data_IF_724580704954
#
_entry.id   IF_724580704954
#
_cell.length_a   1.000
_cell.length_b   1.000
_cell.length_c   1.000
_cell.angle_alpha   90.00
_cell.angle_beta   90.00
_cell.angle_gamma   90.00
#
_symmetry.space_group_name_H-M   'P 1'
#
loop_
_entity.id
_entity.type
_entity.pdbx_description
1 polymer ?
#
# COMPACT_ATOMS: atom_id res chain seq x y z
N UNK A 1 2.12 0.03 -1.65
CA UNK A 1 2.77 1.54 -1.82
C UNK A 1 2.13 1.80 -0.03
N UNK A 2 3.46 2.95 0.53
CA UNK A 2 3.51 3.22 2.21
C UNK A 2 3.24 4.58 2.51
N UNK A 3 2.49 5.28 3.07
CA UNK A 3 2.18 6.27 2.87
C UNK A 3 2.48 7.59 1.85
N UNK A 4 2.04 7.60 1.12
CA UNK A 4 1.93 8.72 -0.25
C UNK A 4 0.40 8.97 -0.52
N UNK A 5 0.29 9.92 -0.80
CA UNK A 5 -0.95 10.49 -2.15
C UNK A 5 -1.24 10.06 -3.28
N UNK A 6 0.14 10.08 -3.97
CA UNK A 6 -0.03 9.40 -5.47
C UNK A 6 -0.36 10.57 -5.97
N UNK A 7 0.04 11.84 -5.79
CA UNK A 7 0.01 13.11 -6.73
C UNK A 7 1.01 13.06 -7.52
N UNK A 8 2.18 13.01 -7.17
CA UNK A 8 3.38 13.13 -7.73
C UNK A 8 3.95 12.23 -8.39
N UNK A 9 4.14 12.38 -9.57
CA UNK A 9 4.83 11.95 -10.93
C UNK A 9 6.12 11.55 -10.49
N UNK A 10 6.89 10.40 -11.27
CA UNK A 10 6.45 8.95 -12.26
C UNK A 10 5.71 8.29 -11.13
N UNK A 11 6.27 8.44 -10.15
CA UNK A 11 5.94 7.60 -8.79
C UNK A 11 4.54 6.82 -8.52
N UNK A 12 3.78 7.83 -9.01
CA UNK A 12 1.78 7.28 -9.18
C UNK A 12 1.75 6.38 -10.34
N UNK A 13 2.84 6.23 -10.84
CA UNK A 13 2.36 5.00 -12.17
C UNK A 13 3.14 3.85 -11.61
N UNK A 14 3.42 3.46 -10.49
CA UNK A 14 3.81 2.27 -10.33
C UNK A 14 2.31 1.64 -9.55
N UNK A 15 1.45 1.26 -8.72
CA UNK A 15 0.83 0.82 -8.67
C UNK A 15 -0.02 0.34 -9.84
N UNK A 16 -0.70 1.38 -10.85
CA UNK A 16 -1.38 0.59 -11.92
C UNK A 16 -0.38 -0.31 -12.81
N UNK A 17 0.94 -0.12 -13.08
CA UNK A 17 1.93 -1.22 -13.48
C UNK A 17 1.98 -2.39 -12.84
N UNK A 18 2.04 -2.30 -11.13
CA UNK A 18 1.90 -3.60 -10.67
C UNK A 18 0.52 -4.39 -11.04
N UNK A 19 -0.29 -3.64 -11.15
CA UNK A 19 -1.94 -4.16 -11.67
C UNK A 19 -1.73 -5.04 -12.78
N UNK A 20 -1.82 -4.61 -13.91
CA UNK A 20 -1.19 -4.79 -15.03
C UNK A 20 -0.30 -5.77 -15.05
N UNK A 21 0.99 -6.06 -14.58
CA UNK A 21 1.91 -7.29 -14.45
C UNK A 21 1.09 -8.16 -13.76
N UNK A 22 0.11 -8.41 -13.23
CA UNK A 22 -0.84 -9.19 -12.60
C UNK A 22 -0.16 -9.04 -10.84
N UNK A 23 0.42 -8.08 -10.34
CA UNK A 23 0.92 -8.08 -8.90
C UNK A 23 -0.32 -8.24 -7.76
N UNK A 24 -0.06 -8.74 -6.63
CA UNK A 24 -1.09 -8.39 -5.80
C UNK A 24 -0.47 -7.36 -4.49
N UNK A 25 -1.31 -5.94 -5.06
CA UNK A 25 -1.27 -4.92 -4.36
C UNK A 25 -1.72 -4.24 -3.04
N UNK A 26 -0.96 -4.67 -2.35
CA UNK A 26 -1.13 -3.35 -0.55
C UNK A 26 -0.66 -2.23 -0.68
N UNK A 27 -1.70 -1.61 -0.09
CA UNK A 27 -1.76 0.38 0.17
C UNK A 27 -1.52 -0.10 1.66
N UNK A 28 -0.48 0.91 2.37
CA UNK A 28 -0.74 1.40 3.68
C UNK A 28 -0.40 2.46 3.42
N UNK A 29 -1.60 3.32 4.11
CA UNK A 29 -1.90 4.87 4.27
C UNK A 29 -2.66 5.40 5.41
N UNK A 30 -2.46 6.61 6.11
CA UNK A 30 -3.41 7.14 7.24
C UNK A 30 -4.41 8.05 6.39
N UNK A 31 -4.73 8.18 5.36
CA UNK A 31 -5.58 8.84 4.57
C UNK A 31 -5.77 8.20 3.23
N UNK A 32 -7.35 8.40 3.01
CA UNK A 32 -7.07 8.23 1.76
C UNK A 32 -6.75 8.38 0.29
N UNK A 33 -6.69 7.79 -0.78
CA UNK A 33 -5.98 8.41 -2.19
C UNK A 33 -6.85 8.45 -3.43
N UNK A 34 -6.98 9.53 -3.84
CA UNK A 34 -7.88 8.83 -5.47
C UNK A 34 -7.84 7.46 -5.97
N UNK A 35 -6.76 6.33 -5.48
CA UNK A 35 -6.18 5.10 -6.27
C UNK A 35 -6.28 3.98 -5.58
N UNK A 36 -7.19 4.10 -4.51
CA UNK A 36 -7.35 2.98 -3.32
C UNK A 36 -7.74 1.95 -3.84
N UNK A 37 -8.65 2.22 -4.99
CA UNK A 37 -9.56 1.17 -5.83
C UNK A 37 -8.41 0.01 -6.25
N UNK A 38 -6.95 0.68 -6.91
CA UNK A 38 -6.40 -0.19 -7.32
C UNK A 38 -5.75 -1.33 -6.36
N UNK A 39 -5.49 -1.20 -4.89
CA UNK A 39 -5.35 -1.76 -3.90
C UNK A 39 -6.20 -3.18 -3.92
N UNK A 40 -5.88 -4.67 -3.80
CA UNK A 40 -6.26 -5.60 -3.42
C UNK A 40 -6.44 -5.39 -1.73
N UNK A 41 -5.62 -4.77 -1.03
CA UNK A 41 -5.73 -4.09 -0.10
C UNK A 41 -4.99 -3.22 0.84
N UNK A 42 -6.62 -2.16 0.96
CA UNK A 42 -6.24 -1.32 1.83
C UNK A 42 -5.97 -1.45 3.41
N UNK A 43 -4.38 -0.83 4.30
CA UNK A 43 -4.60 -0.90 5.60
C UNK A 43 -4.62 1.08 5.73
N UNK A 44 -5.77 1.17 6.43
CA UNK A 44 -5.71 2.34 6.68
C UNK A 44 -4.93 2.36 8.61
N UNK A 45 -3.84 3.68 8.25
CA UNK A 45 -3.50 3.83 9.73
C UNK A 45 -1.91 4.15 9.59
N UNK A 46 -1.08 4.48 10.69
CA UNK A 46 0.01 4.63 10.98
C UNK A 46 0.93 3.21 10.27
N UNK A 47 1.94 3.45 9.03
CA UNK A 47 2.64 2.96 8.76
C UNK A 47 3.45 1.92 9.64
N UNK A 48 4.46 2.52 10.22
CA UNK A 48 5.60 1.68 11.60
C UNK A 48 4.41 1.03 12.26
N UNK A 49 3.38 1.57 12.63
CA UNK A 49 2.40 0.50 13.70
C UNK A 49 2.11 -0.90 12.87
N UNK A 50 1.07 -0.52 11.74
CA UNK A 50 1.07 -1.68 10.32
C UNK A 50 2.49 -2.83 10.49
N UNK A 51 3.25 -2.08 10.18
CA UNK A 51 4.68 -3.30 9.91
C UNK A 51 5.10 -3.52 11.01
N UNK A 52 5.06 -3.12 12.35
CA UNK A 52 5.35 -3.89 13.89
C UNK A 52 4.23 -4.74 13.82
N UNK A 53 2.88 -4.82 13.69
CA UNK A 53 2.28 -5.74 13.93
C UNK A 53 2.07 -7.12 12.80
N UNK A 54 2.38 -6.04 11.67
CA UNK A 54 2.70 -7.74 10.31
C UNK A 54 4.08 -8.54 10.96
N UNK A 55 4.94 -7.71 10.68
CA UNK A 55 6.00 -8.02 11.96
C UNK A 55 6.08 -8.96 12.71
N UNK A 56 5.54 -9.10 14.01
CA UNK A 56 5.16 -9.98 14.92
C UNK A 56 4.34 -11.01 13.85
N UNK A 57 3.36 -11.10 13.46
CA UNK A 57 3.14 -11.88 12.88
C UNK A 57 3.75 -13.31 11.79
N UNK A 58 4.46 -12.41 10.96
CA UNK A 58 5.10 -12.99 10.28
C UNK A 58 6.62 -14.14 10.58
N UNK A 59 7.03 -13.28 12.18
CA UNK A 59 7.89 -13.81 12.73
C UNK A 59 7.31 -15.32 13.44
N UNK A 60 5.98 -15.63 13.83
CA UNK A 60 5.70 -16.50 14.58
C UNK A 60 4.66 -17.48 13.59
N UNK A 61 5.09 -17.33 12.06
CA UNK A 61 4.53 -18.30 11.22
C UNK A 61 5.83 -19.23 10.77
#
# INVERSE_FOLDING_TARGET
MVGSSLLVTPANFLPPLAKRNNAKVIFINKEDTMMDEIADVFLKGSAGKIFKKLMDRIKTS
#
